data_IF_540061601559
#
_entry.id   IF_540061601559
#
_cell.length_a   1.000
_cell.length_b   1.000
_cell.length_c   1.000
_cell.angle_alpha   90.00
_cell.angle_beta   90.00
_cell.angle_gamma   90.00
#
_symmetry.space_group_name_H-M   'P 1'
#
loop_
_entity.id
_entity.type
_entity.pdbx_description
1 polymer ?
#
# COMPACT_ATOMS: atom_id res chain seq x y z
N UNK A 1 12.21 -14.00 1.86
CA UNK A 1 10.79 -14.00 1.52
C UNK A 1 10.32 -13.23 0.26
N UNK A 2 9.44 -14.06 -0.72
CA UNK A 2 9.29 -13.43 -1.50
C UNK A 2 8.68 -11.81 -1.99
N UNK A 3 9.75 -11.32 -3.23
CA UNK A 3 9.43 -9.97 -3.01
C UNK A 3 7.98 -9.39 -3.80
N UNK A 4 6.87 -8.99 -2.94
CA UNK A 4 5.41 -9.08 -3.44
C UNK A 4 5.74 -7.46 -4.66
N UNK A 5 5.39 -7.50 -5.40
CA UNK A 5 5.35 -7.05 -6.76
C UNK A 5 4.11 -6.00 -6.57
N UNK A 6 4.25 -4.62 -5.93
CA UNK A 6 3.20 -4.26 -5.65
C UNK A 6 3.03 -2.80 -6.75
N UNK A 7 3.68 -3.12 -8.09
CA UNK A 7 3.40 -2.38 -9.23
C UNK A 7 2.52 -2.31 -9.87
N UNK A 8 1.90 -3.86 -10.08
CA UNK A 8 0.80 -3.98 -11.05
C UNK A 8 -0.01 -4.85 -10.23
N UNK A 9 -1.45 -4.26 -10.79
CA UNK A 9 -2.76 -5.23 -9.95
C UNK A 9 -2.93 -6.55 -10.77
N UNK A 10 -3.76 -7.46 -10.59
CA UNK A 10 -3.28 -8.05 -9.42
C UNK A 10 -1.93 -7.97 -8.55
N UNK A 11 -1.96 -7.95 -7.04
CA UNK A 11 -0.58 -8.04 -6.67
C UNK A 11 -0.22 -9.72 -6.76
N UNK A 12 0.87 -9.80 -7.09
CA UNK A 12 1.53 -11.14 -7.19
C UNK A 12 2.80 -11.30 -6.41
N UNK A 13 2.65 -12.59 -5.86
CA UNK A 13 1.93 -14.13 -5.85
C UNK A 13 0.36 -13.20 -4.77
N UNK A 14 -0.68 -13.54 -5.31
CA UNK A 14 -2.16 -12.92 -4.87
C UNK A 14 -1.99 -12.60 -3.35
N UNK A 15 -1.59 -14.08 -2.60
CA UNK A 15 -1.30 -14.01 -0.97
C UNK A 15 0.03 -14.48 -0.78
N UNK A 16 0.88 -13.60 0.14
CA UNK A 16 -0.19 -12.73 1.33
C UNK A 16 0.41 -11.03 0.69
N UNK A 17 0.31 -10.69 -0.79
CA UNK A 17 1.03 -9.66 -1.33
C UNK A 17 -0.05 -8.96 -1.65
N UNK A 18 -1.38 -9.27 -1.19
CA UNK A 18 -2.77 -8.08 -1.78
C UNK A 18 -2.68 -7.44 -0.18
N UNK A 19 -2.46 -7.92 1.28
CA UNK A 19 -2.00 -7.27 2.55
C UNK A 19 -1.17 -6.63 2.24
N UNK A 20 0.22 -6.76 1.89
CA UNK A 20 1.34 -6.02 2.37
C UNK A 20 1.55 -5.15 1.00
N UNK A 21 0.68 -4.81 -0.12
CA UNK A 21 0.58 -3.96 -0.98
C UNK A 21 -0.04 -2.73 -0.58
N UNK A 22 -1.21 -3.22 -0.20
CA UNK A 22 -2.37 -2.43 0.38
C UNK A 22 -1.47 -1.52 1.06
N UNK A 23 -1.12 -2.43 2.42
CA UNK A 23 -0.69 -1.75 3.60
C UNK A 23 0.52 -0.85 3.40
N UNK A 24 1.02 -0.59 1.93
CA UNK A 24 2.28 -0.22 1.22
C UNK A 24 1.87 1.13 0.94
N UNK A 25 0.87 1.15 -0.15
CA UNK A 25 -0.22 2.38 -0.94
C UNK A 25 -0.43 3.08 0.54
N UNK A 26 -0.93 2.47 1.63
CA UNK A 26 -1.36 4.07 2.35
C UNK A 26 -0.32 4.38 3.42
N UNK A 27 0.72 3.86 3.48
CA UNK A 27 2.08 4.30 3.82
C UNK A 27 2.67 5.79 3.10
N UNK A 28 2.71 5.37 1.57
CA UNK A 28 3.33 5.85 1.06
C UNK A 28 2.77 7.27 -0.15
N UNK A 29 1.51 6.84 -0.16
CA UNK A 29 0.66 7.79 -0.68
C UNK A 29 0.57 8.89 -0.11
N UNK A 30 0.23 10.25 -0.91
CA UNK A 30 -0.11 11.54 0.24
C UNK A 30 -1.44 11.45 0.63
N UNK A 31 -1.61 12.11 1.41
CA UNK A 31 -2.79 12.48 1.76
C UNK A 31 -4.20 12.64 0.65
N UNK A 32 -3.51 13.35 0.05
CA UNK A 32 -3.99 14.20 -1.64
C UNK A 32 -4.41 13.12 -3.01
N UNK A 33 -3.06 12.29 -2.58
CA UNK A 33 -3.43 11.05 -3.49
C UNK A 33 -4.23 10.06 -3.36
N UNK A 34 -4.57 10.05 -1.71
CA UNK A 34 -5.38 8.75 -1.45
C UNK A 34 -6.75 9.25 -1.54
N UNK A 35 -6.95 10.85 -1.13
CA UNK A 35 -8.15 11.15 -1.68
C UNK A 35 -8.39 11.33 -3.22
N UNK A 36 -7.61 12.10 -4.23
CA UNK A 36 -7.92 12.13 -5.16
C UNK A 36 -7.79 11.32 -6.42
N UNK A 37 -6.66 10.44 -6.14
CA UNK A 37 -6.27 8.82 -7.01
C UNK A 37 -7.21 7.95 -6.48
N UNK A 38 -6.94 7.12 -5.19
CA UNK A 38 -7.55 6.13 -4.68
C UNK A 38 -9.10 6.57 -3.87
N UNK A 39 -9.71 7.52 -4.30
CA UNK A 39 -10.69 8.12 -3.64
C UNK A 39 -11.22 7.66 -2.36
N UNK A 40 -10.42 7.58 -1.63
CA UNK A 40 -10.42 7.41 -0.05
C UNK A 40 -11.07 8.74 0.85
N UNK A 41 -12.29 8.13 1.46
CA UNK A 41 -13.25 9.59 1.83
C UNK A 41 -12.03 10.46 2.65
N UNK A 42 -12.21 11.60 2.73
CA UNK A 42 -11.15 12.57 3.98
C UNK A 42 -11.20 11.88 5.13
N UNK A 43 -12.25 11.75 5.66
CA UNK A 43 -12.30 10.91 7.58
C UNK A 43 -11.57 9.86 7.78
N UNK A 44 -11.33 9.09 6.25
CA UNK A 44 -10.75 8.19 6.65
C UNK A 44 -8.99 7.89 6.20
N UNK A 45 -9.27 9.22 5.50
CA UNK A 45 -7.19 9.53 5.30
C UNK A 45 -6.95 10.29 6.45
N UNK A 46 -7.71 10.79 6.61
CA UNK A 46 -7.57 11.79 8.18
C UNK A 46 -6.67 10.74 9.19
N UNK A 47 -7.38 9.39 9.42
CA UNK A 47 -7.28 8.13 10.46
C UNK A 47 -5.37 7.05 10.30
N UNK A 48 -5.47 7.34 8.74
CA UNK A 48 -5.17 6.53 8.01
C UNK A 48 -3.54 7.54 8.59
N UNK A 49 -3.40 8.66 8.79
CA UNK A 49 -2.33 9.74 7.94
C UNK A 49 -1.88 9.67 9.55
N UNK A 50 -2.74 9.54 11.07
CA UNK A 50 -2.52 9.30 12.20
C UNK A 50 -1.81 8.81 12.25
N UNK A 51 -2.73 6.91 11.58
CA UNK A 51 -1.66 5.62 12.34
C UNK A 51 -0.65 5.51 11.57
N UNK A 52 0.02 6.14 10.51
CA UNK A 52 0.88 5.97 9.69
C UNK A 52 2.12 7.13 10.35
N UNK A 53 1.88 8.20 11.13
CA UNK A 53 2.25 9.27 12.06
C UNK A 53 3.00 8.81 13.32
N UNK A 54 2.37 7.51 13.93
CA UNK A 54 2.74 6.38 15.09
C UNK A 54 3.56 5.64 14.74
N UNK A 55 3.76 5.13 13.38
CA UNK A 55 4.42 3.94 12.89
C UNK A 55 3.34 2.40 13.38
N UNK A 56 1.75 2.67 13.38
CA UNK A 56 1.36 1.55 13.66
C UNK A 56 0.86 0.36 12.70
N UNK A 57 0.60 0.84 11.73
CA UNK A 57 0.43 -0.50 10.34
C UNK A 57 1.54 -0.44 9.18
N UNK A 58 1.78 -1.72 9.32
CA UNK A 58 2.80 -1.33 7.63
C UNK A 58 1.98 -2.85 6.76
N UNK A 59 0.60 -3.40 7.09
CA UNK A 59 -0.09 -4.30 6.52
C UNK A 59 -0.84 -3.35 6.44
N UNK A 60 -2.38 -4.30 5.45
CA UNK A 60 -3.98 -3.82 5.40
C UNK A 60 -4.59 -4.93 6.89
N UNK A 61 -3.94 -5.71 7.20
CA UNK A 61 -4.23 -6.70 8.47
C UNK A 61 -4.01 -5.38 9.59
N UNK A 62 -2.99 -4.88 9.89
CA UNK A 62 -3.02 -3.79 11.20
C UNK A 62 -3.91 -2.61 10.65
N UNK A 63 -3.76 -2.18 9.76
CA UNK A 63 -5.75 -1.33 9.35
C UNK A 63 -6.53 -1.51 10.10
N UNK A 64 -6.81 -3.08 9.39
CA UNK A 64 -7.88 -3.51 10.67
C UNK A 64 -8.07 -3.72 11.50
N UNK A 65 -7.14 -3.95 12.29
CA UNK A 65 -7.03 -3.41 13.74
C UNK A 65 -7.35 -2.25 14.78
N UNK A 66 -6.94 -0.79 13.58
CA UNK A 66 -7.23 0.48 14.31
C UNK A 66 -8.31 1.15 13.43
N UNK A 67 -9.06 0.77 12.60
CA UNK A 67 -10.68 1.24 11.81
C UNK A 67 -11.02 0.74 12.74
N UNK A 68 -12.95 1.71 12.34
CA UNK A 68 -13.60 1.03 12.80
C UNK A 68 -14.51 -0.07 11.61
N UNK A 69 -14.86 -0.97 11.72
CA UNK A 69 -15.35 -2.24 10.69
C UNK A 69 -16.12 -1.58 9.46
N UNK A 70 -16.63 -0.33 9.68
CA UNK A 70 -17.67 0.42 8.70
C UNK A 70 -15.77 0.75 7.63
N UNK A 71 -15.49 1.45 8.07
CA UNK A 71 -14.24 2.05 7.54
C UNK A 71 -13.23 1.14 6.89
N UNK A 72 -12.68 0.11 7.71
CA UNK A 72 -12.10 -1.16 7.14
C UNK A 72 -12.58 -1.47 5.97
N UNK A 73 -14.34 -1.84 5.80
CA UNK A 73 -15.17 -2.52 5.39
C UNK A 73 -15.12 -1.43 3.77
N UNK A 74 -15.48 0.08 3.91
CA UNK A 74 -15.25 0.64 2.90
C UNK A 74 -13.76 1.07 1.82
N UNK A 75 -12.53 0.71 2.76
CA UNK A 75 -11.13 1.15 2.63
C UNK A 75 -10.80 -0.35 1.52
N UNK A 76 -11.29 -1.57 2.22
CA UNK A 76 -11.15 -2.91 1.57
C UNK A 76 -11.98 -2.90 0.30
N UNK A 77 -13.16 -1.96 0.04
CA UNK A 77 -13.54 -2.30 -1.40
C UNK A 77 -13.20 -1.23 -2.28
N UNK A 78 -12.32 0.14 -1.62
CA UNK A 78 -12.20 0.46 -2.80
C UNK A 78 -10.85 -0.10 -3.15
N UNK A 79 -10.15 -0.68 -2.59
CA UNK A 79 -8.55 -1.67 -3.15
C UNK A 79 -8.97 -2.93 -3.70
N UNK A 80 -10.36 -3.28 -3.53
CA UNK A 80 -10.37 -4.71 -4.49
C UNK A 80 -10.87 -4.29 -5.42
N UNK A 81 -11.82 -3.05 -5.73
CA UNK A 81 -12.03 -2.60 -7.44
C UNK A 81 -10.82 -1.46 -7.57
N UNK A 82 -9.84 -1.57 -7.60
CA UNK A 82 -8.69 -1.26 -7.87
C UNK A 82 -7.92 -1.41 -9.23
N UNK A 83 -8.69 -2.04 -9.56
CA UNK A 83 -8.70 -2.60 -11.44
C UNK A 83 -9.52 -1.61 -12.54
N UNK A 84 -10.62 -1.01 -11.96
CA UNK A 84 -11.32 -0.31 -12.05
C UNK A 84 -11.22 1.06 -12.26
N UNK A 85 -9.67 1.30 -11.45
CA UNK A 85 -9.09 2.95 -11.26
C UNK A 85 -7.60 3.22 -12.10
N UNK A 86 -8.10 3.54 -13.27
CA UNK A 86 -6.59 3.63 -14.37
C UNK A 86 -5.28 4.85 -13.45
N UNK A 87 -6.29 5.92 -12.82
CA UNK A 87 -5.03 6.63 -12.23
C UNK A 87 -4.43 6.00 -11.11
N UNK A 88 -5.16 5.14 -10.28
CA UNK A 88 -4.79 4.12 -9.19
C UNK A 88 -3.16 3.22 -9.86
N UNK A 89 -3.53 2.82 -11.22
CA UNK A 89 -3.04 1.25 -11.51
C UNK A 89 -1.51 2.30 -12.40
N UNK A 90 -1.71 3.53 -12.59
CA UNK A 90 -1.07 4.49 -13.34
C UNK A 90 0.25 4.73 -12.20
N UNK A 91 -0.74 5.52 -11.16
CA UNK A 91 0.25 5.90 -9.74
C UNK A 91 1.15 4.38 -9.17
N UNK A 92 0.64 3.43 -8.99
CA UNK A 92 0.95 2.14 -9.03
C UNK A 92 2.58 1.69 -8.99
N UNK A 93 2.76 1.64 -10.85
CA UNK A 93 3.58 1.40 -11.70
C UNK A 93 4.86 2.70 -11.53
N UNK A 94 4.45 3.94 -11.31
CA UNK A 94 4.95 5.12 -10.95
C UNK A 94 6.03 4.77 -9.44
N UNK A 95 4.84 5.01 -8.89
CA UNK A 95 5.42 5.33 -7.61
C UNK A 95 5.89 3.65 -5.93
N UNK A 96 5.55 2.74 -6.91
CA UNK A 96 5.93 1.57 -6.30
C UNK A 96 7.02 0.80 -6.47
N UNK A 97 7.55 1.08 -7.94
CA UNK A 97 8.86 0.86 -8.99
C UNK A 97 9.70 1.41 -7.86
N UNK A 98 9.74 2.58 -6.84
CA UNK A 98 11.01 2.65 -6.69
C UNK A 98 11.00 1.83 -5.24
N UNK A 99 10.51 1.31 -4.32
CA UNK A 99 10.37 0.86 -3.27
C UNK A 99 11.12 -0.56 -2.94
N UNK A 100 12.14 -1.07 -3.83
CA UNK A 100 12.79 -2.33 -3.74
C UNK A 100 13.71 -1.77 -2.82
N UNK A 101 14.53 -2.73 -1.88
CA UNK A 101 15.61 -2.15 -1.19
C UNK A 101 16.80 -2.70 -2.30
N UNK A 102 17.69 -2.37 -2.82
CA UNK A 102 18.85 -2.45 -3.72
C UNK A 102 19.18 -3.46 -2.78
N UNK A 103 19.51 -5.01 -2.87
CA UNK A 103 20.95 -5.75 -2.20
C UNK A 103 21.77 -5.00 -1.99
N UNK A 104 22.00 -4.57 -0.74
CA UNK A 104 23.48 -4.02 -0.20
C UNK A 104 24.84 -5.63 -0.80
N UNK A 105 25.41 -5.20 -2.47
CA UNK A 105 26.08 -5.82 -2.59
C UNK A 105 27.23 -6.27 -2.21
N UNK A 106 27.05 -7.58 -1.10
CA UNK A 106 28.03 -7.99 -0.34
C UNK A 106 29.18 -7.76 -0.99
N UNK A 107 30.46 -7.21 -0.14
CA UNK A 107 32.05 -6.57 -0.81
C UNK A 107 32.45 -8.12 -0.92
N UNK A 108 32.87 -8.10 -2.00
CA UNK A 108 33.80 -9.67 -2.68
C UNK A 108 34.75 -9.36 -1.78
N UNK A 109 34.95 -10.60 -0.99
CA UNK A 109 36.47 -11.11 -0.44
C UNK A 109 37.47 -10.94 -1.75
N UNK A 110 38.20 -10.11 -2.16
CA UNK A 110 39.57 -9.96 -2.56
C UNK A 110 40.65 -11.41 -1.89
N UNK A 111 40.30 -12.50 -2.75
CA UNK A 111 41.32 -13.39 -2.06
C UNK A 111 43.27 -12.68 -2.72
#
# INVERSE_FOLDING_TARGET
>A
MKHCKCTDFPFSPHVPCYKVCTGRILNYARPEELTGIFHIPGPIVEKITEINLRGQAQTLDDYQQLLFSEEFATLNRLFFGLEHNPAALRWLRENMSQSEPVPEEEPVPVS
#
